data_IF_277182600344
#
_entry.id   IF_277182600344
#
_cell.length_a   1.000
_cell.length_b   1.000
_cell.length_c   1.000
_cell.angle_alpha   90.00
_cell.angle_beta   90.00
_cell.angle_gamma   90.00
#
_symmetry.space_group_name_H-M   'P 1'
#
loop_
_entity.id
_entity.type
_entity.pdbx_description
1 polymer ?
#
# COMPACT_ATOMS: atom_id res chain seq x y z
N UNK A 1 6.25 -15.45 -5.47
CA UNK A 1 7.44 -14.58 -4.58
C UNK A 1 6.42 -14.35 -3.66
N UNK A 2 6.98 -13.72 -2.79
CA UNK A 2 5.73 -13.27 -1.26
C UNK A 2 4.75 -12.27 -1.92
N UNK A 3 5.52 -11.30 -2.77
CA UNK A 3 4.18 -10.33 -3.28
C UNK A 3 2.41 -11.37 -4.23
N UNK A 4 3.46 -12.29 -4.90
CA UNK A 4 1.90 -13.19 -5.97
C UNK A 4 1.31 -13.78 -4.99
N UNK A 5 1.78 -14.13 -3.58
CA UNK A 5 1.35 -14.66 -2.90
C UNK A 5 -0.14 -13.72 -2.40
N UNK A 6 0.86 -12.63 -1.52
CA UNK A 6 -0.65 -11.84 -0.98
C UNK A 6 -1.30 -11.08 -2.22
N UNK A 7 -0.83 -10.65 -3.70
CA UNK A 7 -1.79 -10.12 -4.48
C UNK A 7 -2.64 -11.72 -4.87
N UNK A 8 -2.50 -12.92 -4.57
CA UNK A 8 -3.40 -13.66 -4.63
C UNK A 8 -4.85 -13.59 -3.78
N UNK A 9 -4.20 -13.02 -2.89
CA UNK A 9 -5.41 -12.94 -1.94
C UNK A 9 -6.02 -11.05 -1.92
N UNK A 10 -5.72 -10.42 -2.49
CA UNK A 10 -6.43 -9.86 -3.12
C UNK A 10 -7.49 -9.67 -4.10
N UNK A 11 -6.99 -10.65 -5.42
CA UNK A 11 -7.57 -10.81 -6.66
C UNK A 11 -8.64 -11.97 -6.08
N UNK A 12 -8.80 -12.04 -5.09
CA UNK A 12 -10.28 -13.25 -4.79
C UNK A 12 -11.06 -11.96 -4.54
N UNK A 13 -10.19 -11.06 -3.51
CA UNK A 13 -11.50 -9.89 -3.18
C UNK A 13 -11.79 -8.90 -3.95
N UNK A 14 -10.97 -8.25 -5.40
CA UNK A 14 -11.12 -7.86 -6.37
C UNK A 14 -10.34 -6.50 -5.83
N UNK A 15 -9.87 -6.48 -4.78
CA UNK A 15 -8.56 -5.34 -3.87
C UNK A 15 -7.71 -4.91 -5.08
N UNK A 16 -8.03 -3.39 -5.20
CA UNK A 16 -6.22 -3.18 -6.09
C UNK A 16 -5.22 -2.90 -5.75
N UNK A 17 -3.81 -2.89 -6.26
CA UNK A 17 -2.77 -2.76 -5.99
C UNK A 17 -2.17 -2.22 -7.26
N UNK A 18 -0.91 -1.54 -7.11
CA UNK A 18 0.08 -1.78 -8.45
C UNK A 18 0.78 -2.90 -9.02
N UNK A 19 0.34 -3.42 -10.11
CA UNK A 19 0.40 -4.45 -10.72
C UNK A 19 2.07 -4.34 -11.66
N UNK A 20 2.45 -5.38 -11.28
CA UNK A 20 4.05 -5.61 -12.64
C UNK A 20 3.82 -6.55 -13.34
N UNK A 21 2.56 -7.44 -13.78
CA UNK A 21 2.51 -8.36 -14.39
C UNK A 21 3.41 -7.83 -15.84
N UNK A 22 2.78 -6.75 -16.29
CA UNK A 22 3.42 -6.29 -17.55
C UNK A 22 4.70 -5.98 -17.65
N UNK A 23 5.56 -5.95 -16.53
CA UNK A 23 7.21 -5.61 -16.25
C UNK A 23 7.90 -6.86 -16.83
N UNK A 24 8.93 -6.88 -17.69
CA UNK A 24 10.03 -8.28 -17.70
C UNK A 24 10.69 -8.76 -16.22
N UNK A 25 10.94 -7.45 -15.42
CA UNK A 25 11.40 -7.82 -14.04
C UNK A 25 11.07 -6.75 -13.61
N UNK A 26 10.68 -6.99 -11.91
CA UNK A 26 10.45 -6.42 -11.22
C UNK A 26 11.17 -6.79 -9.90
N UNK A 27 11.82 -5.26 -9.32
CA UNK A 27 12.57 -5.58 -8.14
C UNK A 27 11.24 -5.83 -6.73
N UNK A 28 10.17 -5.33 -6.91
CA UNK A 28 9.37 -5.42 -5.59
C UNK A 28 9.36 -4.94 -4.82
N UNK A 29 10.34 -4.20 -4.34
CA UNK A 29 10.64 -3.37 -3.26
C UNK A 29 10.16 -3.00 -2.49
N UNK A 30 8.95 -2.10 -2.94
CA UNK A 30 7.67 -1.44 -2.30
C UNK A 30 6.38 -2.41 -3.82
N UNK A 31 5.22 -3.08 -2.86
CA UNK A 31 3.90 -3.36 -3.03
C UNK A 31 3.23 -2.62 -2.41
N UNK A 32 2.21 -1.79 -3.41
CA UNK A 32 1.64 -0.55 -2.87
C UNK A 32 0.19 -1.18 -2.89
N UNK A 33 -0.48 -1.15 -2.06
CA UNK A 33 -2.30 -1.79 -2.33
C UNK A 33 -2.59 -0.55 -2.06
N UNK A 34 -3.89 0.15 -3.00
CA UNK A 34 -4.89 0.86 -3.35
C UNK A 34 -6.35 0.20 -1.86
N UNK A 35 -6.32 1.34 -1.07
CA UNK A 35 -7.62 0.99 0.02
C UNK A 35 -8.78 1.33 -0.78
N UNK A 36 -9.64 0.01 -0.49
CA UNK A 36 -11.28 0.41 -1.47
C UNK A 36 -11.46 2.10 -0.49
N UNK A 37 -12.61 2.15 -0.96
CA UNK A 37 -13.49 3.47 -0.22
C UNK A 37 -13.75 2.77 0.87
N UNK A 38 -14.44 3.95 1.94
CA UNK A 38 -14.41 3.54 3.51
C UNK A 38 -13.31 3.27 4.03
N UNK A 39 -12.07 2.41 3.74
CA UNK A 39 -10.91 2.37 4.33
C UNK A 39 -10.20 3.60 4.49
N UNK A 40 -9.54 3.56 5.74
CA UNK A 40 -8.89 5.24 6.16
C UNK A 40 -7.53 4.07 6.05
N UNK A 41 -5.95 4.81 5.97
CA UNK A 41 -5.00 4.10 5.68
C UNK A 41 -4.32 3.93 7.61
N UNK A 42 -4.51 4.84 8.30
CA UNK A 42 -4.17 4.67 9.62
C UNK A 42 -5.10 3.47 10.64
N UNK A 43 -6.48 3.27 10.20
CA UNK A 43 -7.07 2.11 10.74
C UNK A 43 -6.69 0.81 10.05
N UNK A 44 -6.45 1.02 9.12
CA UNK A 44 -5.58 -0.10 7.92
C UNK A 44 -4.51 -1.08 8.95
N UNK A 45 -3.68 0.25 8.95
CA UNK A 45 -1.99 -0.16 9.80
C UNK A 45 -2.29 -0.50 11.55
N UNK A 46 -3.64 0.10 11.86
CA UNK A 46 -3.66 -0.58 13.49
C UNK A 46 -4.03 -1.61 13.55
N UNK A 47 -4.90 -1.83 12.60
CA UNK A 47 -5.44 -3.44 12.15
C UNK A 47 -4.61 -4.32 11.55
N UNK A 48 -3.74 -3.77 11.08
CA UNK A 48 -2.50 -4.86 10.52
C UNK A 48 -1.26 -4.92 11.91
N UNK A 49 -1.38 -4.15 12.91
CA UNK A 49 -0.32 -3.94 14.03
C UNK A 49 -0.99 -5.21 14.72
N UNK A 50 -2.84 -5.11 14.73
CA UNK A 50 -3.07 -6.13 15.73
C UNK A 50 -2.88 -7.60 15.81
N UNK A 51 -2.43 -7.70 14.44
CA UNK A 51 -1.84 -9.28 13.66
C UNK A 51 -0.51 -9.32 13.93
N UNK A 52 0.05 -8.21 14.65
CA UNK A 52 1.24 -8.71 14.87
C UNK A 52 2.85 -7.97 13.39
N UNK A 53 1.97 -7.32 12.54
CA UNK A 53 2.45 -7.05 11.36
C UNK A 53 2.66 -5.39 11.11
N UNK A 54 3.59 -4.95 11.00
CA UNK A 54 4.05 -3.12 10.76
C UNK A 54 4.15 -2.73 9.71
N UNK A 55 3.28 -2.58 9.31
CA UNK A 55 3.50 -1.92 7.95
C UNK A 55 4.35 -0.63 8.04
N UNK A 56 5.24 -0.27 7.87
CA UNK A 56 5.80 0.88 7.06
C UNK A 56 5.33 2.19 6.98
N UNK A 57 5.54 3.45 6.81
CA UNK A 57 4.90 4.35 6.57
C UNK A 57 4.05 4.13 4.93
N UNK A 58 3.59 4.88 4.68
CA UNK A 58 2.72 4.76 3.82
C UNK A 58 4.18 4.96 2.87
N UNK A 59 3.74 4.69 1.32
CA UNK A 59 5.27 5.27 0.48
C UNK A 59 5.24 6.76 0.61
N UNK A 60 3.93 7.38 0.73
CA UNK A 60 3.88 8.55 0.75
C UNK A 60 2.49 8.77 1.08
N UNK A 61 2.58 9.14 2.66
CA UNK A 61 1.18 9.62 3.55
C UNK A 61 0.50 10.89 3.37
N UNK A 62 1.89 11.93 3.04
CA UNK A 62 0.67 13.38 2.55
C UNK A 62 1.54 13.57 1.19
N UNK A 63 0.92 14.09 0.77
CA UNK A 63 1.56 14.65 -0.76
C UNK A 63 2.63 15.71 -0.91
N UNK A 64 3.67 16.11 -1.51
CA UNK A 64 4.79 17.06 -1.45
C UNK A 64 4.29 18.53 -1.20
N UNK A 65 3.05 18.40 -1.87
CA UNK A 65 2.70 20.38 -1.84
C UNK A 65 2.02 20.45 -0.67
N UNK A 66 1.89 19.41 0.12
CA UNK A 66 0.91 19.97 1.43
C UNK A 66 1.97 19.78 2.52
N UNK A 67 3.47 19.33 2.25
CA UNK A 67 4.29 19.57 3.41
C UNK A 67 4.97 20.95 3.36
N UNK A 68 5.31 20.83 4.60
CA UNK A 68 5.70 22.36 5.13
C UNK A 68 6.99 22.97 4.50
N UNK A 69 7.63 21.88 4.19
CA UNK A 69 8.84 22.42 3.48
C UNK A 69 8.65 22.66 1.81
N UNK A 70 7.86 22.13 1.51
CA UNK A 70 7.31 22.90 0.06
C UNK A 70 6.21 24.27 -0.01
N UNK A 71 5.62 24.71 1.48
CA UNK A 71 4.88 25.67 0.91
C UNK A 71 5.53 27.21 0.28
N UNK A 72 6.64 27.17 0.06
CA UNK A 72 6.99 28.41 -0.99
C UNK A 72 7.20 28.21 -2.77
N UNK A 73 7.16 26.44 -2.67
CA UNK A 73 6.60 25.98 -3.95
C UNK A 73 5.25 26.43 -4.56
N UNK A 74 5.50 26.84 -5.70
CA UNK A 74 4.27 27.25 -6.68
C UNK A 74 3.45 25.61 -7.04
N UNK A 75 2.54 25.89 -7.42
CA UNK A 75 2.00 24.23 -8.44
C UNK A 75 0.55 24.69 -8.54
N UNK A 76 0.18 24.00 -9.56
CA UNK A 76 -0.99 23.75 -10.16
C UNK A 76 -1.96 22.50 -9.59
N UNK A 77 -3.11 23.37 -8.99
CA UNK A 77 -4.03 21.92 -7.97
C UNK A 77 -4.53 21.17 -9.03
N UNK A 78 -5.02 21.05 -10.31
CA UNK A 78 -5.12 20.87 -11.24
C UNK A 78 -4.59 19.35 -11.54
N UNK A 79 -3.05 20.00 -11.74
CA UNK A 79 -1.97 18.71 -11.99
C UNK A 79 -2.00 17.54 -10.91
N UNK A 80 -2.19 18.11 -9.69
CA UNK A 80 -2.05 17.05 -8.58
C UNK A 80 -3.12 16.04 -7.92
N UNK A 81 -4.36 15.98 -8.82
CA UNK A 81 -5.25 15.64 -8.12
C UNK A 81 -5.34 14.15 -7.70
N UNK A 82 -4.03 13.17 -8.58
CA UNK A 82 -4.02 11.76 -8.34
C UNK A 82 -3.25 12.02 -7.05
N UNK A 83 -2.43 12.79 -6.69
CA UNK A 83 -1.73 12.74 -5.72
C UNK A 83 -2.44 12.74 -4.41
N UNK A 84 -3.19 13.80 -4.37
CA UNK A 84 -4.19 14.29 -2.97
C UNK A 84 -5.25 13.16 -3.03
N UNK A 85 -5.81 11.96 -3.60
CA UNK A 85 -6.65 10.95 -4.12
C UNK A 85 -5.75 9.92 -3.24
N UNK A 86 -4.45 9.45 -3.58
CA UNK A 86 -3.65 8.03 -3.50
C UNK A 86 -2.93 8.77 -1.85
N UNK A 87 -2.05 9.12 -2.01
CA UNK A 87 -1.30 9.73 -0.85
C UNK A 87 -2.24 8.99 0.42
N UNK A 88 -3.26 9.69 0.81
CA UNK A 88 -3.98 8.77 1.98
C UNK A 88 -4.49 7.63 2.20
N UNK A 89 -4.67 6.88 0.56
CA UNK A 89 -5.14 5.86 0.22
C UNK A 89 -4.71 4.45 -0.25
N UNK A 90 -3.10 4.46 0.17
CA UNK A 90 -2.44 3.45 0.05
C UNK A 90 -1.68 2.69 1.44
N UNK A 91 -1.81 2.05 1.47
CA UNK A 91 -0.42 0.94 1.99
C UNK A 91 0.48 -0.14 1.73
N UNK A 92 1.33 -0.06 2.31
CA UNK A 92 3.29 -1.12 1.81
C UNK A 92 2.93 -2.54 2.82
N UNK A 93 3.36 -3.30 2.71
CA UNK A 93 2.90 -4.55 3.70
C UNK A 93 4.39 -4.67 3.63
N UNK A 94 4.96 -5.43 4.84
CA UNK A 94 5.89 -5.29 5.04
C UNK A 94 6.58 -6.54 4.12
N UNK A 95 6.56 -6.48 2.78
CA UNK A 95 7.47 -7.36 2.15
C UNK A 95 9.56 -7.28 1.95
N UNK A 96 10.45 -8.05 2.19
CA UNK A 96 11.03 -7.33 1.83
C UNK A 96 11.74 -9.16 1.21
N UNK A 97 13.25 -8.80 1.00
CA UNK A 97 14.10 -10.07 0.71
C UNK A 97 14.15 -10.95 1.48
N UNK A 98 13.69 -11.29 2.90
CA UNK A 98 13.57 -12.17 3.54
C UNK A 98 12.60 -12.63 4.25
N UNK A 99 11.27 -12.31 3.52
CA UNK A 99 9.97 -12.83 3.71
C UNK A 99 9.71 -13.65 3.19
N UNK A 100 9.43 -14.86 4.25
CA UNK A 100 8.85 -16.18 3.54
C UNK A 100 7.18 -16.59 3.07
N UNK A 101 7.46 -17.53 2.88
CA UNK A 101 5.88 -17.90 2.35
C UNK A 101 4.91 -18.06 3.47
N UNK A 102 5.11 -18.46 4.76
CA UNK A 102 4.72 -18.44 5.85
C UNK A 102 4.58 -16.77 5.79
N UNK A 103 5.09 -16.02 6.06
CA UNK A 103 4.81 -14.36 6.02
C UNK A 103 3.84 -14.12 5.47
N UNK A 104 4.22 -14.19 3.65
CA UNK A 104 3.50 -13.65 2.74
C UNK A 104 1.79 -13.97 3.12
N UNK A 105 1.65 -15.58 3.43
CA UNK A 105 0.52 -15.56 3.66
C UNK A 105 -0.77 -15.23 4.95
N UNK A 106 0.62 -15.33 5.84
CA UNK A 106 -0.49 -14.27 7.33
C UNK A 106 -0.28 -12.95 6.77
N UNK A 107 0.39 -12.39 6.14
CA UNK A 107 0.16 -11.02 5.24
C UNK A 107 -1.28 -11.22 4.90
N UNK A 108 -1.47 -12.07 3.72
CA UNK A 108 -2.37 -12.11 2.51
C UNK A 108 -3.77 -12.45 3.29
N UNK A 109 -3.82 -12.87 4.56
CA UNK A 109 -4.65 -13.61 5.53
C UNK A 109 -5.56 -12.81 6.14
N UNK A 110 -4.30 -11.65 6.72
CA UNK A 110 -4.53 -10.34 7.35
C UNK A 110 -5.31 -9.35 6.42
N UNK A 111 -4.86 -9.40 5.51
CA UNK A 111 -5.27 -7.98 4.55
C UNK A 111 -6.62 -8.90 4.18
N UNK A 112 -7.37 -9.55 3.86
CA UNK A 112 -8.65 -10.35 3.63
C UNK A 112 -9.14 -10.53 4.80
N UNK A 113 -9.01 -10.44 6.08
CA UNK A 113 -9.98 -9.95 7.10
C UNK A 113 -9.97 -9.04 7.21
N UNK A 114 -9.14 -8.16 6.99
CA UNK A 114 -8.77 -6.37 7.13
C UNK A 114 -9.95 -5.41 6.06
N UNK A 115 -9.90 -6.37 4.71
CA UNK A 115 -10.15 -5.39 3.51
C UNK A 115 -11.49 -5.91 2.68
N UNK A 116 -11.75 -7.15 3.23
CA UNK A 116 -12.43 -7.76 2.71
C UNK A 116 -14.25 -7.91 3.49
#
# INVERSE_FOLDING_TARGET
>A
AAVDIVASHLNKLGISYCDTSHMDKASQYKFIIRLPEGHKMDDVKKAMAGHEIFCGGGVYEVPCHQQPVFEDVPFESSELQATERWCPRHICPPITSGTTTDDAERIGAALTEILG
#
